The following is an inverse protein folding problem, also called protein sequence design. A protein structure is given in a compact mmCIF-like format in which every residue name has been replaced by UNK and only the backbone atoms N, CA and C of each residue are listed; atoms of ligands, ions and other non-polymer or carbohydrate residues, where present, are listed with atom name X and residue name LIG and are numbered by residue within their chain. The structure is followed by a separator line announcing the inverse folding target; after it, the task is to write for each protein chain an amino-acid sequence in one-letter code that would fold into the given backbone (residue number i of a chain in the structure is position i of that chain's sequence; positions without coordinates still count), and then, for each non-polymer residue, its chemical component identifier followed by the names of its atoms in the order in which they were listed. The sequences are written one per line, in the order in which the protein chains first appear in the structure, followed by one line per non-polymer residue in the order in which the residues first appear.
data_IF_981223743295
#
_entry.id   IF_981223743295
#
_cell.length_a   1.000
_cell.length_b   1.000
_cell.length_c   1.000
_cell.angle_alpha   90.00
_cell.angle_beta   90.00
_cell.angle_gamma   90.00
#
_symmetry.space_group_name_H-M   'P 1'
#
loop_
_entity.id
_entity.type
_entity.pdbx_description
1 polymer ?
#
# COMPACT_ATOMS: atom_id res chain seq x y z
N UNK A 1 -6.55 -11.77 1.70
CA UNK A 1 -5.93 -12.96 2.13
C UNK A 1 -4.76 -13.47 1.92
N UNK A 2 -4.38 -13.54 0.50
CA UNK A 2 -2.70 -14.23 0.08
C UNK A 2 -2.12 -13.08 0.76
N UNK A 3 -2.11 -11.74 0.78
CA UNK A 3 -1.15 -10.66 1.18
C UNK A 3 -0.87 -11.06 2.56
N UNK A 4 -1.83 -10.78 3.66
CA UNK A 4 -1.66 -11.29 5.22
C UNK A 4 -0.82 -12.61 5.37
N UNK A 5 -1.83 -13.41 4.84
CA UNK A 5 -0.74 -14.80 4.95
C UNK A 5 0.11 -14.62 4.74
N UNK A 6 0.96 -13.93 3.61
CA UNK A 6 2.36 -13.59 3.18
C UNK A 6 3.11 -13.02 4.10
N UNK A 7 2.15 -11.54 4.98
CA UNK A 7 3.01 -11.00 5.68
C UNK A 7 3.19 -11.45 7.37
N UNK A 8 1.91 -12.54 7.42
CA UNK A 8 2.05 -13.54 9.05
C UNK A 8 3.88 -14.37 8.70
N UNK A 9 3.58 -14.87 7.81
CA UNK A 9 4.86 -15.91 7.31
C UNK A 9 5.68 -15.25 7.42
N UNK A 10 6.40 -14.11 6.45
CA UNK A 10 7.13 -13.32 6.29
C UNK A 10 7.96 -12.97 7.93
N UNK A 11 6.91 -12.12 8.16
CA UNK A 11 7.40 -11.37 9.44
C UNK A 11 7.96 -12.36 10.63
N UNK A 12 6.98 -13.07 10.99
CA UNK A 12 6.47 -14.25 11.94
C UNK A 12 8.39 -14.99 11.84
N UNK A 13 8.59 -15.36 10.99
CA UNK A 13 10.03 -16.35 10.44
C UNK A 13 11.17 -15.51 9.86
N UNK A 14 11.13 -14.09 9.42
CA UNK A 14 12.05 -13.58 8.43
C UNK A 14 13.31 -13.38 9.76
N UNK A 15 12.61 -12.58 11.22
CA UNK A 15 13.27 -11.88 11.97
C UNK A 15 14.21 -13.18 12.84
N UNK A 16 13.65 -14.01 12.89
CA UNK A 16 14.48 -14.91 13.68
C UNK A 16 15.66 -15.56 12.63
N UNK A 17 14.86 -15.48 11.44
CA UNK A 17 16.28 -16.08 10.71
C UNK A 17 17.09 -15.38 10.09
N UNK A 18 17.10 -14.12 10.17
CA UNK A 18 18.11 -12.88 10.32
C UNK A 18 19.21 -12.88 11.65
N UNK A 19 18.22 -13.15 12.25
CA UNK A 19 19.21 -13.00 13.84
C UNK A 19 20.24 -14.65 13.96
N UNK A 20 19.64 -15.98 13.38
CA UNK A 20 20.07 -16.95 13.83
C UNK A 20 21.07 -17.12 12.53
N UNK A 21 21.11 -17.02 11.32
CA UNK A 21 21.83 -17.22 10.37
C UNK A 21 22.64 -16.12 9.36
N UNK A 22 22.75 -15.23 9.86
CA UNK A 22 22.77 -13.93 9.80
C UNK A 22 22.41 -13.23 8.05
N UNK A 23 22.05 -12.05 7.83
CA UNK A 23 21.75 -11.45 6.56
C UNK A 23 21.93 -12.40 5.37
N UNK A 24 23.07 -12.94 4.81
CA UNK A 24 22.97 -13.51 3.32
C UNK A 24 21.86 -15.13 2.88
N UNK A 25 22.18 -15.64 4.30
CA UNK A 25 21.59 -16.82 4.23
C UNK A 25 20.18 -16.73 4.57
N UNK A 26 19.57 -16.14 5.13
CA UNK A 26 18.05 -15.52 5.33
C UNK A 26 17.98 -15.21 3.67
N UNK A 27 18.53 -14.24 3.21
CA UNK A 27 18.11 -14.38 1.45
C UNK A 27 18.04 -15.71 0.95
N UNK A 28 19.13 -16.49 0.89
CA UNK A 28 19.18 -17.63 0.18
C UNK A 28 18.02 -18.55 0.38
N UNK A 29 17.58 -18.27 2.34
CA UNK A 29 16.28 -19.07 2.36
C UNK A 29 14.64 -18.29 1.84
N UNK A 30 15.31 -17.20 1.39
CA UNK A 30 13.87 -16.20 0.56
C UNK A 30 13.64 -16.92 -0.70
N UNK A 31 14.91 -17.23 -1.43
CA UNK A 31 15.19 -17.53 -3.10
C UNK A 31 14.66 -19.26 -2.84
N UNK A 32 14.17 -19.72 -1.62
CA UNK A 32 13.44 -21.09 -1.97
C UNK A 32 11.80 -20.53 -2.09
N UNK A 33 11.61 -19.71 -1.50
CA UNK A 33 10.04 -19.48 -1.95
C UNK A 33 9.84 -19.10 -3.02
N UNK A 34 10.73 -18.61 -4.05
CA UNK A 34 10.77 -18.10 -5.35
C UNK A 34 10.55 -19.36 -6.42
N UNK A 35 11.41 -20.58 -5.46
CA UNK A 35 11.49 -22.00 -6.44
C UNK A 35 10.33 -22.27 -6.32
N UNK A 36 9.59 -22.55 -4.74
CA UNK A 36 8.27 -22.70 -4.64
C UNK A 36 6.95 -22.40 -5.32
N UNK A 37 7.19 -20.66 -5.56
CA UNK A 37 6.54 -20.08 -6.61
C UNK A 37 6.43 -20.39 -7.81
N UNK A 38 7.90 -20.73 -8.50
CA UNK A 38 7.85 -21.11 -10.25
C UNK A 38 7.18 -22.69 -10.10
N UNK A 39 7.78 -23.35 -9.40
CA UNK A 39 6.92 -24.63 -9.43
C UNK A 39 5.38 -24.61 -9.12
N UNK A 40 5.06 -23.95 -8.42
CA UNK A 40 3.42 -24.01 -8.07
C UNK A 40 2.71 -23.35 -9.76
N UNK A 41 3.60 -22.15 -10.07
CA UNK A 41 3.07 -21.62 -11.99
C UNK A 41 3.02 -22.56 -12.54
N UNK A 42 4.32 -23.22 -12.46
CA UNK A 42 4.20 -24.52 -13.61
C UNK A 42 3.55 -25.34 -13.80
N UNK A 43 2.83 -25.35 -12.28
CA UNK A 43 1.82 -26.69 -12.26
C UNK A 43 -0.02 -26.22 -12.86
N UNK A 44 0.06 -24.71 -12.91
CA UNK A 44 -0.85 -24.23 -13.15
C UNK A 44 -1.44 -24.13 -14.87
N UNK A 45 -2.30 -25.55 -15.16
CA UNK A 45 -2.41 -25.64 -16.68
C UNK A 45 -3.78 -25.14 -16.74
N UNK A 46 -3.54 -23.82 -16.65
CA UNK A 46 -5.22 -23.15 -17.29
C UNK A 46 -4.82 -22.86 -18.45
N UNK A 47 -5.98 -23.03 -19.47
CA UNK A 47 -5.96 -23.19 -20.90
C UNK A 47 -6.06 -21.40 -20.85
N UNK A 48 -4.86 -20.21 -21.49
CA UNK A 48 -5.15 -18.96 -21.73
C UNK A 48 -6.30 -18.62 -22.99
N UNK A 49 -7.00 -18.04 -22.35
CA UNK A 49 -7.72 -17.37 -23.36
C UNK A 49 -6.82 -16.62 -24.32
N UNK A 50 -7.40 -17.31 -25.79
CA UNK A 50 -7.00 -16.44 -26.96
C UNK A 50 -7.16 -15.51 -27.09
N UNK A 51 -6.17 -14.39 -26.65
CA UNK A 51 -5.61 -12.92 -26.82
C UNK A 51 -6.36 -12.65 -28.15
N UNK A 52 -7.35 -11.75 -27.73
CA UNK A 52 -7.51 -11.11 -29.71
C UNK A 52 -6.64 -10.56 -30.35
N UNK A 53 -6.26 -11.55 -31.52
CA UNK A 53 -5.28 -11.41 -32.52
C UNK A 53 -6.06 -10.00 -32.82
N UNK A 54 -4.83 -8.81 -32.29
CA UNK A 54 -4.63 -7.48 -32.96
C UNK A 54 -4.04 -7.98 -34.46
N UNK A 55 -4.89 -7.64 -35.78
CA UNK A 55 -5.19 -8.36 -36.90
C UNK A 55 -4.10 -7.02 -37.56
N UNK A 56 -3.36 -6.57 -36.81
CA UNK A 56 -2.35 -5.59 -37.51
C UNK A 56 -1.03 -5.92 -36.78
N UNK A 57 -1.09 -7.26 -36.91
CA UNK A 57 0.66 -7.78 -37.19
C UNK A 57 0.80 -7.63 -38.59
N UNK A 58 1.19 -6.36 -39.08
CA UNK A 58 1.54 -6.46 -40.41
C UNK A 58 3.06 -7.00 -40.52
N UNK A 59 3.14 -7.86 -41.47
CA UNK A 59 4.62 -8.72 -41.44
C UNK A 59 5.73 -7.86 -41.16
N UNK A 60 6.72 -8.26 -40.08
CA UNK A 60 7.62 -7.43 -39.66
C UNK A 60 8.20 -6.40 -40.80
N UNK A 61 7.63 -5.02 -40.41
CA UNK A 61 8.89 -4.25 -41.11
C UNK A 61 9.80 -4.04 -40.22
N UNK A 62 11.52 -4.42 -39.87
CA UNK A 62 12.59 -3.80 -39.35
C UNK A 62 12.12 -2.85 -38.72
N UNK A 63 11.75 -2.34 -38.06
CA UNK A 63 11.20 -0.57 -37.79
C UNK A 63 12.67 -0.12 -36.68
N UNK A 64 13.78 0.24 -36.92
CA UNK A 64 15.02 0.43 -36.17
C UNK A 64 14.29 0.53 -34.27
N UNK A 65 14.86 -0.32 -33.38
CA UNK A 65 14.87 0.05 -31.85
C UNK A 65 14.27 1.27 -31.29
N UNK A 66 15.00 2.05 -32.08
CA UNK A 66 14.43 3.84 -31.45
C UNK A 66 13.04 4.04 -31.99
N UNK A 67 12.58 3.73 -33.35
CA UNK A 67 11.07 3.96 -33.10
C UNK A 67 10.02 2.94 -32.67
N UNK A 68 10.67 1.67 -32.82
CA UNK A 68 9.64 0.93 -32.05
C UNK A 68 9.41 1.33 -30.57
N UNK A 69 10.39 1.52 -29.81
CA UNK A 69 10.26 2.52 -28.64
C UNK A 69 9.80 3.62 -28.47
N UNK A 70 10.00 4.34 -29.43
CA UNK A 70 9.41 5.80 -29.03
C UNK A 70 7.81 5.38 -29.74
N UNK A 71 7.68 4.71 -30.39
CA UNK A 71 5.82 4.30 -30.81
C UNK A 71 5.18 3.89 -29.35
N UNK A 72 6.00 2.78 -28.54
CA UNK A 72 5.41 2.39 -27.41
C UNK A 72 5.12 3.32 -26.38
N UNK A 73 6.20 4.02 -26.29
CA UNK A 73 6.11 5.67 -25.19
C UNK A 73 4.87 6.40 -25.82
N UNK A 74 4.98 6.87 -27.15
CA UNK A 74 3.86 7.50 -27.19
C UNK A 74 2.44 6.91 -27.10
N UNK A 75 2.45 5.68 -27.40
CA UNK A 75 1.41 4.73 -26.74
C UNK A 75 0.99 4.56 -25.12
N UNK A 76 1.73 4.64 -24.74
CA UNK A 76 2.02 4.53 -23.03
C UNK A 76 1.35 5.95 -22.65
N UNK A 77 1.52 7.38 -22.81
CA UNK A 77 1.38 8.58 -22.60
C UNK A 77 0.12 8.66 -23.27
N UNK A 78 -0.28 7.96 -24.31
CA UNK A 78 -1.85 8.11 -24.60
C UNK A 78 -2.81 7.72 -23.68
N UNK A 79 -2.31 6.28 -23.31
CA UNK A 79 -3.22 5.47 -22.07
C UNK A 79 -3.69 5.91 -21.04
N UNK A 80 -2.15 6.54 -20.45
CA UNK A 80 -1.75 7.61 -19.33
C UNK A 80 -2.80 8.61 -19.12
N UNK A 81 -2.92 9.31 -20.59
CA UNK A 81 -3.84 10.33 -20.56
C UNK A 81 -5.17 10.17 -20.45
N UNK A 82 -5.54 8.66 -20.86
CA UNK A 82 -7.02 8.52 -20.58
C UNK A 82 -7.42 8.20 -19.30
N UNK A 83 -6.62 7.36 -18.81
CA UNK A 83 -6.57 7.11 -16.95
C UNK A 83 -6.70 8.66 -16.47
N UNK A 84 -5.96 9.51 -16.33
CA UNK A 84 -5.56 10.68 -15.94
C UNK A 84 -6.89 11.34 -16.33
N UNK A 85 -7.31 11.70 -17.54
CA UNK A 85 -8.82 11.95 -17.52
C UNK A 85 -10.06 12.01 -16.88
N UNK A 86 -10.32 10.33 -17.10
CA UNK A 86 -10.85 9.89 -16.10
C UNK A 86 -10.89 10.01 -15.00
N UNK A 87 -9.64 10.02 -13.88
CA UNK A 87 -10.16 10.75 -12.70
C UNK A 87 -9.88 12.20 -12.84
N UNK A 88 -9.64 13.09 -13.55
CA UNK A 88 -10.16 14.55 -13.78
C UNK A 88 -11.23 14.57 -13.57
N UNK A 89 -12.31 14.00 -14.62
CA UNK A 89 -13.74 14.07 -14.51
C UNK A 89 -14.14 13.66 -13.45
N UNK A 90 -14.48 12.93 -12.85
CA UNK A 90 -14.98 12.24 -11.50
C UNK A 90 -14.58 13.15 -10.49
N UNK A 91 -15.47 13.77 -9.79
CA UNK A 91 -14.69 14.58 -8.70
C UNK A 91 -14.39 13.53 -7.56
N UNK A 92 -15.23 12.51 -7.09
CA UNK A 92 -15.05 11.29 -6.52
C UNK A 92 -13.38 10.80 -6.40
N UNK A 93 -12.95 10.28 -7.86
CA UNK A 93 -11.52 9.79 -8.22
C UNK A 93 -10.86 10.66 -7.86
N UNK A 94 -10.85 12.28 -9.04
CA UNK A 94 -9.89 13.34 -8.50
C UNK A 94 -9.79 13.45 -6.39
N UNK A 95 -10.44 13.22 -5.71
CA UNK A 95 -10.42 13.78 -4.29
C UNK A 95 -9.67 12.57 -3.77
N UNK A 96 -9.94 11.03 -4.20
CA UNK A 96 -9.50 9.99 -4.12
C UNK A 96 -7.92 10.19 -4.35
N UNK A 97 -7.28 10.78 -5.44
CA UNK A 97 -6.24 10.76 -6.11
C UNK A 97 -5.04 12.04 -5.60
N UNK A 98 -5.91 12.60 -4.79
CA UNK A 98 -5.14 13.95 -3.95
C UNK A 98 -4.48 12.68 -2.61
N UNK A 99 -5.70 11.96 -2.32
CA UNK A 99 -5.34 11.17 -0.92
C UNK A 99 -3.95 10.52 -1.30
N UNK A 100 -4.56 9.80 -2.33
CA UNK A 100 -2.91 8.94 -2.76
C UNK A 100 -1.51 9.46 -3.19
N UNK A 101 -2.08 10.78 -3.14
CA UNK A 101 -0.52 11.67 -3.02
C UNK A 101 0.16 12.31 -1.73
N UNK A 102 -1.10 12.10 -1.09
CA UNK A 102 -0.39 12.86 0.48
C UNK A 102 -0.62 11.22 1.25
N UNK A 103 -0.80 10.54 1.20
CA UNK A 103 -1.22 8.93 1.84
C UNK A 103 0.46 8.44 1.05
N UNK A 104 0.12 8.35 0.03
CA UNK A 104 2.13 7.65 -0.74
C UNK A 104 2.88 8.62 0.07
N UNK A 105 3.04 9.66 0.35
CA UNK A 105 3.91 10.95 0.58
C UNK A 105 4.04 10.51 2.19
N UNK A 106 3.36 10.04 2.42
CA UNK A 106 3.25 10.03 4.17
C UNK A 106 4.42 8.55 4.90
N UNK A 107 3.50 7.44 3.53
CA UNK A 107 4.14 6.08 3.78
C UNK A 107 5.68 6.30 2.99
N UNK A 108 5.80 6.90 2.41
CA UNK A 108 7.45 6.89 1.86
C UNK A 108 8.24 7.80 3.26
N UNK A 109 8.11 8.36 3.96
CA UNK A 109 8.48 8.57 5.12
C UNK A 109 7.96 8.02 6.62
N UNK A 110 7.29 6.59 6.34
CA UNK A 110 7.46 6.05 7.49
C UNK A 110 8.37 5.07 6.86
N UNK A 111 8.45 4.44 5.75
CA UNK A 111 9.00 3.61 5.45
C UNK A 111 10.61 4.15 5.71
N UNK A 112 11.39 5.25 5.68
CA UNK A 112 12.49 5.15 5.95
C UNK A 112 12.70 5.72 7.72
N UNK A 113 11.44 6.28 7.98
CA UNK A 113 11.67 6.22 9.63
C UNK A 113 11.70 5.86 10.67
N UNK A 114 10.66 4.55 10.31
CA UNK A 114 10.03 4.04 11.46
C UNK A 114 10.92 2.82 11.90
N UNK A 115 11.63 1.98 10.76
CA UNK A 115 12.60 0.71 11.22
C UNK A 115 13.62 1.49 11.53
N UNK A 116 14.61 3.00 11.24
CA UNK A 116 15.35 3.15 11.42
C UNK A 116 15.24 3.72 12.87
N UNK A 117 14.45 4.30 13.56
CA UNK A 117 13.92 4.88 14.75
C UNK A 117 13.61 3.73 15.68
N UNK A 118 12.74 2.07 15.49
CA UNK A 118 12.79 1.43 16.09
C UNK A 118 13.77 0.81 16.42
N UNK A 119 15.36 0.42 15.49
CA UNK A 119 16.06 -0.49 15.81
C UNK A 119 17.11 0.76 16.30
N UNK A 120 17.59 1.95 15.93
CA UNK A 120 18.67 2.99 16.52
C UNK A 120 18.47 3.44 16.82
N UNK A 121 17.21 4.15 16.91
CA UNK A 121 16.32 5.41 18.04
C UNK A 121 15.89 4.73 19.42
N UNK A 122 15.58 3.96 19.13
CA UNK A 122 14.39 3.15 20.48
C UNK A 122 15.69 1.62 21.26
N UNK A 123 15.82 1.22 19.76
CA UNK A 123 17.23 0.30 20.29
C UNK A 123 16.61 -1.40 20.27
N UNK A 124 15.80 -1.57 19.75
CA UNK A 124 14.69 -2.76 20.00
C UNK A 124 15.79 -3.70 18.85
N UNK A 125 15.95 -5.00 19.64
CA UNK A 125 16.03 -5.95 18.48
C UNK A 125 15.38 -6.30 17.39
N UNK A 126 15.57 -6.61 16.14
CA UNK A 126 14.68 -6.88 14.71
C UNK A 126 14.41 -7.98 14.96
N UNK A 127 14.53 -9.55 15.92
CA UNK A 127 13.45 -10.23 15.90
C UNK A 127 12.57 -10.04 16.11
N UNK A 128 12.53 -9.01 17.89
CA UNK A 128 11.16 -8.67 18.40
C UNK A 128 10.82 -7.84 17.60
N UNK A 129 11.25 -6.92 17.04
CA UNK A 129 10.04 -6.04 15.97
C UNK A 129 9.50 -6.78 15.15
N UNK A 130 10.15 -7.90 14.44
CA UNK A 130 9.43 -8.71 13.48
C UNK A 130 8.03 -9.71 13.87
N UNK A 131 8.57 -10.12 15.28
CA UNK A 131 6.83 -10.77 15.81
C UNK A 131 5.98 -9.87 16.21
N UNK A 132 6.72 -8.37 16.61
CA UNK A 132 5.39 -7.23 16.67
C UNK A 132 4.80 -7.20 15.49
N UNK A 133 5.62 -6.85 14.64
CA UNK A 133 5.01 -6.95 12.72
C UNK A 133 4.22 -8.34 12.56
N UNK A 134 4.35 -9.39 13.05
CA UNK A 134 3.17 -10.47 13.06
C UNK A 134 2.45 -10.48 13.08
N UNK A 135 1.90 -9.95 14.52
CA UNK A 135 0.81 -9.08 14.97
C UNK A 135 0.10 -8.30 13.95
N UNK A 136 0.38 -7.18 13.23
CA UNK A 136 0.01 -7.16 12.09
C UNK A 136 -0.76 -7.28 10.84
N UNK A 137 -0.15 -8.43 10.44
CA UNK A 137 -0.67 -9.45 9.70
C UNK A 137 -2.07 -10.44 9.78
N UNK A 138 -1.96 -10.93 11.86
CA UNK A 138 -2.89 -11.38 12.28
C UNK A 138 -4.48 -10.45 12.25
N UNK A 139 -4.11 -8.86 12.63
CA UNK A 139 -5.12 -7.72 12.33
C UNK A 139 -5.50 -7.53 11.53
N UNK A 140 -4.75 -7.58 10.32
CA UNK A 140 -4.77 -6.61 8.76
C UNK A 140 -5.87 -8.32 8.50
N UNK A 141 -5.49 -9.53 8.79
CA UNK A 141 -6.70 -10.47 8.30
C UNK A 141 -8.04 -10.54 8.83
N UNK A 142 -8.11 -10.45 10.31
CA UNK A 142 -9.44 -10.24 10.81
C UNK A 142 -10.16 -9.27 10.16
N UNK A 143 -9.60 -8.14 10.69
CA UNK A 143 -10.03 -6.86 9.83
C UNK A 143 -10.54 -7.22 8.65
N UNK A 144 -10.20 -7.80 7.62
CA UNK A 144 -9.98 -7.53 5.69
C UNK A 144 -11.43 -8.61 6.05
N UNK A 145 -11.94 -9.55 6.77
CA UNK A 145 -12.87 -10.41 6.91
C UNK A 145 -14.39 -9.64 7.29
N UNK A 146 -14.01 -8.18 8.35
CA UNK A 146 -15.37 -7.37 9.04
C UNK A 146 -15.30 -6.21 8.01
N UNK A 147 -14.51 -5.78 6.84
CA UNK A 147 -14.62 -4.43 6.49
C UNK A 147 -15.87 -4.51 5.00
N UNK A 148 -16.24 -5.79 4.71
CA UNK A 148 -17.53 -5.54 3.62
C UNK A 148 -18.98 -5.46 4.56
N UNK A 149 -18.81 -5.91 6.09
CA UNK A 149 -19.75 -5.42 7.30
C UNK A 149 -19.29 -3.92 7.72
N UNK A 150 -18.50 -3.35 8.20
CA UNK A 150 -18.40 -2.36 8.17
C UNK A 150 -18.47 -1.43 7.00
N UNK A 151 -18.30 -1.31 5.64
CA UNK A 151 -18.57 -0.54 4.24
C UNK A 151 -20.16 -0.65 4.42
N UNK A 152 -20.72 -1.92 4.49
CA UNK A 152 -22.26 -1.56 4.80
C UNK A 152 -23.38 -0.92 5.79
N UNK A 153 -22.87 -0.87 6.92
CA UNK A 153 -23.18 0.00 8.01
C UNK A 153 -22.81 1.17 7.95
N UNK A 154 -21.40 1.43 7.94
CA UNK A 154 -21.12 2.94 8.02
C UNK A 154 -20.56 3.77 6.49
N UNK A 155 -20.73 3.29 5.15
CA UNK A 155 -20.36 3.50 4.02
C UNK A 155 -19.06 3.85 3.52
N UNK A 156 -18.69 3.79 2.39
CA UNK A 156 -17.48 3.80 1.90
C UNK A 156 -16.43 4.65 2.48
N UNK A 157 -17.12 6.02 2.35
CA UNK A 157 -16.60 7.39 2.54
C UNK A 157 -15.66 7.34 4.01
N UNK A 158 -16.40 6.84 5.03
CA UNK A 158 -16.52 7.49 6.68
C UNK A 158 -15.02 5.70 6.61
N UNK A 159 -15.35 4.74 5.88
CA UNK A 159 -14.72 3.36 6.20
C UNK A 159 -13.63 3.78 6.07
N UNK A 160 -12.92 4.58 4.62
CA UNK A 160 -11.86 4.53 4.12
C UNK A 160 -11.09 6.17 5.11
N UNK A 161 -11.82 6.93 5.13
CA UNK A 161 -11.22 8.16 6.05
C UNK A 161 -10.92 7.66 7.72
N UNK A 162 -12.08 6.72 8.54
CA UNK A 162 -11.79 6.28 9.89
C UNK A 162 -10.25 5.32 9.37
N UNK A 163 -9.79 4.89 8.45
CA UNK A 163 -9.23 4.34 8.10
C UNK A 163 -7.76 5.00 8.19
N UNK A 164 -7.98 5.74 7.54
CA UNK A 164 -6.61 6.77 7.12
C UNK A 164 -6.23 7.07 9.09
N UNK A 165 -7.67 8.05 9.44
CA UNK A 165 -7.48 8.67 10.96
C UNK A 165 -6.50 7.89 12.01
N UNK A 166 -7.01 6.21 11.85
CA UNK A 166 -6.08 5.66 12.59
C UNK A 166 -5.02 4.76 12.69
N UNK A 167 -4.77 4.65 11.33
CA UNK A 167 -3.45 4.71 10.48
C UNK A 167 -2.56 5.66 10.89
N UNK A 168 -3.22 7.22 11.22
CA UNK A 168 -2.00 8.49 10.70
C UNK A 168 -2.17 8.24 12.86
N UNK A 169 -3.21 8.30 13.84
CA UNK A 169 -2.82 8.17 15.07
C UNK A 169 -2.69 6.76 15.50
N UNK A 170 -2.19 6.02 14.98
CA UNK A 170 -1.67 4.71 15.30
C UNK A 170 0.04 4.65 15.77
N UNK A 171 -0.03 5.15 14.22
CA UNK A 171 1.34 5.88 13.90
C UNK A 171 2.37 6.40 14.78
N UNK A 172 1.98 7.73 15.40
CA UNK A 172 1.66 8.52 16.52
C UNK A 172 2.37 7.82 18.02
N UNK A 173 1.36 6.64 18.23
CA UNK A 173 2.22 5.83 19.19
C UNK A 173 3.69 5.17 19.18
N UNK A 174 4.17 5.05 18.01
CA UNK A 174 5.64 4.65 17.99
C UNK A 174 6.26 5.67 18.65
N UNK A 175 6.72 7.24 18.38
CA UNK A 175 7.45 8.24 18.95
C UNK A 175 7.37 8.39 20.70
N UNK A 176 5.93 7.95 21.13
CA UNK A 176 6.11 7.66 22.47
C UNK A 176 6.76 6.48 23.34
N UNK A 177 7.37 5.20 22.50
CA UNK A 177 8.46 4.65 22.85
C UNK A 177 9.73 5.07 23.00
N UNK A 178 9.74 5.09 24.51
CA UNK A 178 11.55 5.83 24.84
C UNK A 178 12.35 4.72 24.73
N UNK A 179 12.39 3.66 25.18
CA UNK A 179 13.01 3.06 25.00
C UNK A 179 12.86 1.40 24.42
N UNK A 180 13.74 0.05 24.41
CA UNK A 180 13.29 -1.09 24.52
C UNK A 180 12.96 -1.55 25.91
N UNK A 181 11.86 -1.19 25.95
CA UNK A 181 11.00 -1.72 27.47
C UNK A 181 9.49 -2.44 27.25
N UNK A 182 9.42 -2.91 28.54
CA UNK A 182 8.02 -3.85 27.85
C UNK A 182 6.86 -2.52 27.47
N UNK A 183 7.03 -0.88 28.19
CA UNK A 183 5.86 -0.16 28.07
C UNK A 183 6.68 0.27 26.56
N UNK A 184 7.82 0.04 25.90
CA UNK A 184 7.48 0.74 24.43
C UNK A 184 6.89 -0.62 23.40
N UNK A 185 7.64 -1.92 23.75
CA UNK A 185 6.58 -3.04 23.54
C UNK A 185 4.86 -3.21 23.55
N UNK A 186 4.65 -2.84 24.09
CA UNK A 186 3.08 -1.98 24.02
C UNK A 186 2.65 -1.40 23.60
N UNK A 187 3.54 -0.33 23.08
CA UNK A 187 2.79 1.16 21.82
C UNK A 187 2.92 0.26 20.96
N UNK A 188 4.07 -0.33 20.63
CA UNK A 188 4.59 -0.48 19.56
C UNK A 188 3.61 -1.88 18.75
N UNK A 189 2.97 -2.69 19.73
CA UNK A 189 1.92 -4.02 19.75
C UNK A 189 0.66 -3.06 19.34
N UNK A 190 0.26 -2.12 20.37
CA UNK A 190 -0.98 -1.01 20.28
C UNK A 190 -0.75 -0.46 18.65
N UNK A 191 0.68 -0.09 18.19
CA UNK A 191 0.36 0.38 16.85
C UNK A 191 -0.15 -0.36 16.22
N UNK A 192 0.59 -1.83 15.88
CA UNK A 192 -0.16 -2.66 14.91
C UNK A 192 -1.60 -3.28 15.36
N UNK A 193 -1.89 -2.93 16.11
CA UNK A 193 -3.94 -3.23 16.80
C UNK A 193 -4.41 -2.22 16.03
N UNK A 194 -3.78 -0.71 15.98
CA UNK A 194 -4.53 0.03 15.24
C UNK A 194 -4.16 0.37 14.00
N UNK A 195 -3.08 0.32 13.35
CA UNK A 195 -2.95 1.13 11.92
C UNK A 195 -2.77 0.36 10.97
N UNK A 196 -2.88 -1.74 10.71
CA UNK A 196 -2.66 -2.74 10.17
C UNK A 196 -4.54 -2.65 9.62
N UNK A 197 -5.37 -2.81 10.52
CA UNK A 197 -6.97 -2.99 10.49
C UNK A 197 -7.28 -1.53 9.49
N UNK A 198 -6.76 -0.54 10.18
CA UNK A 198 -6.84 0.93 9.31
C UNK A 198 -6.67 0.97 7.76
N UNK A 199 -5.52 0.55 7.49
CA UNK A 199 -4.86 0.29 6.33
C UNK A 199 -5.28 -0.34 5.64
N UNK A 200 -5.86 -1.86 6.27
CA UNK A 200 -6.37 -2.66 5.85
C UNK A 200 -7.63 -2.01 5.03
N UNK A 201 -8.67 -1.43 5.78
CA UNK A 201 -10.16 -1.18 5.35
C UNK A 201 -10.53 0.10 4.37
N UNK A 202 -8.98 1.16 4.58
CA UNK A 202 -8.87 2.17 3.96
C UNK A 202 -8.53 1.35 2.15
N UNK A 203 -7.37 0.55 2.29
CA UNK A 203 -6.97 -0.36 1.14
C UNK A 203 -7.88 -0.90 0.23
N UNK A 204 -8.95 -2.21 0.94
CA UNK A 204 -9.80 -3.07 0.26
C UNK A 204 -10.89 -1.85 -0.11
N UNK A 205 -11.43 -0.76 0.31
CA UNK A 205 -12.78 -0.03 0.13
C UNK A 205 -12.50 1.00 -0.89
N UNK A 206 -10.87 1.25 -0.77
CA UNK A 206 -10.73 1.95 -2.01
C UNK A 206 -10.08 1.48 -3.69
N UNK A 207 -9.90 0.58 -3.34
CA UNK A 207 -10.01 -0.51 -4.34
C UNK A 207 -11.21 -0.93 -5.23
N UNK A 208 -11.90 -1.02 -4.48
CA UNK A 208 -13.79 -1.46 -4.53
C UNK A 208 -14.52 -0.25 -4.75
N UNK A 209 -14.21 1.00 -4.50
CA UNK A 209 -14.47 1.88 -4.94
C UNK A 209 -13.79 2.44 -6.38
N UNK A 210 -12.98 2.59 -6.78
CA UNK A 210 -12.52 2.55 -7.92
C UNK A 210 -13.05 1.80 -8.83
N UNK A 211 -13.30 0.24 -8.56
CA UNK A 211 -13.68 -0.91 -9.63
C UNK A 211 -14.98 0.03 -9.62
N UNK A 212 -16.38 0.35 -8.92
CA UNK A 212 -17.59 0.39 -8.92
C UNK A 212 -17.68 1.79 -9.94
N UNK A 213 -16.61 2.70 -9.68
CA UNK A 213 -17.10 3.60 -10.69
C UNK A 213 -16.04 3.26 -11.97
N UNK A 214 -15.35 3.42 -12.21
CA UNK A 214 -14.35 3.67 -13.43
C UNK A 214 -14.55 2.00 -14.51
N UNK A 215 -15.08 2.26 -15.49
CA UNK A 215 -15.83 1.67 -16.43
C UNK A 215 -14.65 0.40 -16.81
N UNK A 216 -14.95 -0.76 -16.92
CA UNK A 216 -14.25 -1.83 -17.33
C UNK A 216 -12.82 -2.00 -18.30
N UNK A 217 -13.06 -1.14 -19.04
CA UNK A 217 -12.30 -0.36 -20.42
C UNK A 217 -11.36 -0.11 -20.11
N UNK A 218 -11.26 0.88 -19.07
CA UNK A 218 -10.01 1.80 -18.51
C UNK A 218 -9.60 2.03 -17.35
N UNK A 219 -10.40 0.13 -16.88
CA UNK A 219 -9.89 0.12 -15.51
C UNK A 219 -8.18 -0.05 -15.21
N UNK A 220 -7.88 -0.61 -16.17
CA UNK A 220 -6.13 -0.81 -16.04
C UNK A 220 -5.71 0.46 -16.00
N UNK A 221 -5.80 1.44 -16.85
CA UNK A 221 -5.85 2.81 -17.26
C UNK A 221 -5.46 2.96 -16.24
N UNK A 222 -7.03 3.22 -15.26
CA UNK A 222 -6.47 4.44 -13.94
C UNK A 222 -5.90 3.88 -12.98
N UNK A 223 -5.82 2.36 -12.90
CA UNK A 223 -5.18 1.72 -12.01
C UNK A 223 -3.71 1.46 -12.03
N UNK A 224 -2.86 2.11 -13.21
CA UNK A 224 -1.57 2.21 -13.31
C UNK A 224 -1.20 3.61 -13.45
N UNK A 225 -2.21 4.56 -13.65
CA UNK A 225 -1.56 6.42 -13.60
C UNK A 225 -1.65 6.22 -11.83
N UNK A 226 -2.94 5.55 -11.55
CA UNK A 226 -2.72 5.67 -9.42
C UNK A 226 -1.72 4.75 -9.07
N UNK A 227 -0.97 3.61 -9.47
CA UNK A 227 0.16 3.40 -9.44
C UNK A 227 1.47 4.13 -9.64
N UNK A 228 1.47 4.45 -10.64
CA UNK A 228 2.52 5.35 -11.01
C UNK A 228 2.65 6.67 -10.04
N UNK A 229 1.56 6.92 -9.64
CA UNK A 229 1.57 8.80 -8.96
C UNK A 229 1.99 7.98 -7.38
N UNK A 230 1.10 7.22 -6.55
CA UNK A 230 1.69 6.69 -5.52
C UNK A 230 2.97 6.24 -5.39
N UNK A 231 3.65 5.47 -6.60
CA UNK A 231 5.15 5.55 -6.34
C UNK A 231 6.39 6.78 -6.47
N UNK A 232 5.37 7.82 -7.41
CA UNK A 232 6.07 8.84 -7.11
C UNK A 232 5.95 9.74 -6.00
N UNK A 233 4.67 9.45 -5.11
CA UNK A 233 4.52 10.44 -4.13
C UNK A 233 5.75 9.60 -2.88
N UNK A 234 5.47 8.04 -2.78
CA UNK A 234 6.48 7.33 -2.34
C UNK A 234 7.75 7.82 -2.16
N UNK A 235 8.31 7.86 -3.10
CA UNK A 235 9.84 8.39 -3.34
C UNK A 235 10.14 9.70 -3.05
N UNK A 236 8.93 10.31 -3.04
CA UNK A 236 9.38 12.19 -2.82
C UNK A 236 9.59 12.41 -1.42
N UNK A 237 8.59 11.37 -0.67
CA UNK A 237 8.27 11.42 1.11
C UNK A 237 9.03 10.29 1.11
N UNK A 238 10.33 9.50 0.86
CA UNK A 238 11.29 9.11 1.30
C UNK A 238 12.08 9.90 0.95
N UNK A 239 12.77 11.04 0.00
CA UNK A 239 13.65 11.60 0.09
C UNK A 239 13.07 12.92 1.23
N UNK A 240 12.07 13.27 1.60
CA UNK A 240 11.92 14.43 2.41
C UNK A 240 11.69 14.00 3.69
N UNK A 241 11.54 12.27 4.08
CA UNK A 241 11.77 11.51 5.05
C UNK A 241 13.25 11.77 5.73
N UNK A 242 14.07 11.17 4.86
CA UNK A 242 15.46 11.26 5.15
C UNK A 242 16.22 12.83 5.54
N UNK A 243 15.78 14.13 5.04
CA UNK A 243 15.84 15.21 5.29
C UNK A 243 14.74 15.49 6.07
N UNK A 244 14.02 15.60 6.61
CA UNK A 244 13.66 15.47 8.09
C UNK A 244 14.35 14.33 8.94
N UNK A 245 14.43 13.37 9.03
CA UNK A 245 15.34 12.91 10.11
C UNK A 245 16.39 13.40 10.15
N UNK A 246 17.39 13.99 9.40
CA UNK A 246 18.89 14.32 9.44
C UNK A 246 18.61 15.57 10.45
N UNK A 247 17.67 16.61 10.21
CA UNK A 247 17.50 17.52 10.39
C UNK A 247 17.06 17.99 11.87
N UNK A 248 15.88 17.16 11.86
CA UNK A 248 15.24 17.28 13.42
C UNK A 248 15.11 16.14 14.16
N UNK A 249 15.69 14.98 13.79
CA UNK A 249 15.84 12.91 14.12
C UNK A 249 14.20 12.78 13.82
N UNK A 250 14.95 11.57 14.08
CA UNK A 250 13.62 10.34 13.30
C UNK A 250 12.27 10.38 14.03
N UNK A 251 12.42 10.82 15.61
CA UNK A 251 11.21 10.84 16.15
C UNK A 251 10.30 11.60 15.40
N UNK A 252 10.78 12.82 15.16
CA UNK A 252 9.93 14.16 14.21
C UNK A 252 9.54 13.31 12.91
N UNK A 253 10.67 12.91 12.09
CA UNK A 253 10.39 12.11 10.67
C UNK A 253 9.19 10.74 11.18
N UNK A 254 9.08 9.96 12.19
CA UNK A 254 7.96 9.27 12.34
C UNK A 254 6.14 10.03 12.57
N UNK A 255 6.60 11.11 13.43
CA UNK A 255 5.82 11.55 13.69
C UNK A 255 5.08 12.37 12.42
N UNK A 256 5.86 12.91 11.58
CA UNK A 256 5.68 13.52 10.46
C UNK A 256 4.50 12.48 9.30
N UNK A 257 5.27 11.66 8.97
CA UNK A 257 4.15 10.11 8.55
C UNK A 257 2.85 10.06 8.83
N UNK A 258 3.31 9.91 10.26
CA UNK A 258 1.21 10.17 11.02
C UNK A 258 0.42 10.68 10.81
N UNK A 259 1.05 12.05 11.00
CA UNK A 259 0.11 13.70 10.64
C UNK A 259 -0.20 13.41 9.34
N UNK A 260 0.78 12.95 8.31
CA UNK A 260 0.61 13.24 7.07
C UNK A 260 -0.85 12.03 6.57
N UNK A 261 -0.78 11.34 7.72
CA UNK A 261 -1.55 10.08 7.07
C UNK A 261 -3.14 10.30 7.72
N UNK A 262 -2.96 11.57 8.94
CA UNK A 262 -4.32 11.95 9.35
C UNK A 262 -5.04 13.26 8.29
N UNK A 263 -3.96 13.86 7.92
CA UNK A 263 -4.40 14.44 6.72
C UNK A 263 -5.11 13.90 5.43
N UNK A 264 -4.19 13.24 5.03
CA UNK A 264 -5.08 12.12 3.92
C UNK A 264 -6.46 11.81 4.14
N UNK A 265 -6.66 11.64 5.59
CA UNK A 265 -8.31 10.73 6.38
C UNK A 265 -9.17 12.20 6.25
N UNK A 266 -8.14 13.37 6.66
CA UNK A 266 -9.40 14.51 6.87
C UNK A 266 -9.46 15.30 4.98
N UNK A 267 -9.03 15.44 4.55
CA UNK A 267 -8.69 15.25 2.95
C UNK A 267 -10.24 14.53 2.19
N UNK A 268 -10.39 13.00 2.75
CA UNK A 268 -10.87 11.99 2.50
C UNK A 268 -12.26 12.65 2.97
N UNK A 269 -12.26 12.79 4.58
CA UNK A 269 -13.41 13.18 4.61
C UNK A 269 -14.03 14.41 4.73
N UNK A 270 -13.71 15.20 4.14
CA UNK A 270 -13.99 16.91 4.27
C UNK A 270 -14.42 16.68 2.34
N UNK A 271 -13.58 15.78 1.76
CA UNK A 271 -13.99 15.79 0.19
C UNK A 271 -15.14 14.95 -0.20
N UNK A 272 -15.73 15.05 -1.72
CA UNK A 272 -16.39 14.39 -2.41
C UNK A 272 -16.84 12.80 -2.12
N UNK A 273 -15.49 12.05 -1.79
CA UNK A 273 -15.91 10.40 -1.62
C UNK A 273 -15.77 10.30 -0.16
N UNK A 274 -15.81 11.37 0.89
CA UNK A 274 -16.50 11.13 2.34
C UNK A 274 -18.07 11.11 2.52
N UNK A 275 -18.24 11.61 1.60
CA UNK A 275 -19.55 11.75 1.58
C UNK A 275 -20.35 10.45 0.85
N UNK A 276 -20.13 9.46 0.84
CA UNK A 276 -20.36 8.18 -0.30
C UNK A 276 -21.19 7.40 1.16
N UNK A 277 -22.02 7.15 1.26
CA UNK A 277 -22.70 6.64 2.70
C UNK A 277 -22.74 5.05 2.54
N UNK A 278 -23.73 3.99 2.75
CA UNK A 278 -24.13 2.67 2.77
C UNK A 278 -24.49 2.34 1.44
N UNK A 279 -23.56 1.56 0.71
CA UNK A 279 -24.35 0.74 -0.63
C UNK A 279 -25.42 -0.02 -0.49
N UNK A 280 -25.89 0.13 -0.41
CA UNK A 280 -27.55 -0.36 -0.56
C UNK A 280 -27.26 -1.27 -2.16
N UNK A 281 -26.79 -2.57 -1.54
CA UNK A 281 -27.04 -3.41 -2.95
C UNK A 281 -28.56 -3.61 -3.26
N UNK A 282 -28.61 -2.88 -4.61
CA UNK A 282 -30.20 -3.35 -4.74
C UNK A 282 -30.25 -4.95 -5.78
N UNK A 283 -30.75 -5.75 -4.60
CA UNK A 283 -31.00 -6.90 -5.11
C UNK A 283 -31.93 -7.02 -6.16
N UNK A 284 -31.59 -6.61 -7.77
CA UNK A 284 -32.58 -6.70 -8.57
C UNK A 284 -31.82 -8.04 -9.46
#
# INVERSE_FOLDING_TARGET
ASGAVAEVAGFGIAGWLVQWLTAPIAVAVDGISFIASAVSLWQIRAPEPRRPTSSTASPHQRQPIVQQVRAAWKHAVYEARIGLRTIVENPVLRAQFVVFIVDGAAGGIANVTIVLYMIRGIGFEPGVLTMIWAIGGITSFASALMVPRIVARFGAGRTMSTGLFTTGVGTLLIPLATGPTVAGAILLILNQIVVDPGATAYSITSASLQQSIVPNDVLGRVSAVTRFTVSVATVAGMIGGGIITESFGMRVGVAASGIGAIIAGLILATGPAGRLGPITVSTD
#
